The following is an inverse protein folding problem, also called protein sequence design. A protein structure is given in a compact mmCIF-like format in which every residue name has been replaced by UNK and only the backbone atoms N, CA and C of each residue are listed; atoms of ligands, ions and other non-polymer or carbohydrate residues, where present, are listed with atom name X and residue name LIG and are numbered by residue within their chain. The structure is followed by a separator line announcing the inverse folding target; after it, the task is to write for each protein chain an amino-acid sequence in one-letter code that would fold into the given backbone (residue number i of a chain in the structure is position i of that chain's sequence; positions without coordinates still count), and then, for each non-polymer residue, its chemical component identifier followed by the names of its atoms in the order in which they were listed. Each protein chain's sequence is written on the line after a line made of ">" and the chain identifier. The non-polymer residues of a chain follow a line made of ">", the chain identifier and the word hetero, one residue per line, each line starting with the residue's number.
data_IF_063516038214
#
_entry.id   IF_063516038214
#
_cell.length_a   1.000
_cell.length_b   1.000
_cell.length_c   1.000
_cell.angle_alpha   90.00
_cell.angle_beta   90.00
_cell.angle_gamma   90.00
#
_symmetry.space_group_name_H-M   'P 1'
#
loop_
_entity.id
_entity.type
_entity.pdbx_description
1 polymer ?
#
# COMPACT_ATOMS: atom_id res chain seq x y z
N UNK A 1 -4.65 -0.06 17.46
CA UNK A 1 -3.74 0.52 16.82
C UNK A 1 -3.88 0.90 15.55
N UNK A 2 -3.50 2.44 15.01
CA UNK A 2 -3.36 2.27 13.62
C UNK A 2 -2.14 2.31 12.99
N UNK A 3 -1.46 1.93 12.02
CA UNK A 3 -0.30 1.49 11.32
C UNK A 3 0.18 2.90 10.16
N UNK A 4 1.05 3.25 10.50
CA UNK A 4 1.30 4.30 8.89
C UNK A 4 2.08 3.15 8.25
N UNK A 5 1.44 3.85 6.77
CA UNK A 5 2.31 3.77 5.47
C UNK A 5 2.29 4.34 4.22
N UNK A 6 2.42 4.55 3.55
CA UNK A 6 2.81 4.88 2.25
C UNK A 6 2.14 4.66 1.32
N UNK A 7 0.92 5.42 0.93
CA UNK A 7 0.25 5.10 -0.22
C UNK A 7 0.59 5.88 -1.77
N UNK A 8 0.51 5.25 -2.97
CA UNK A 8 0.68 5.57 -3.97
C UNK A 8 -1.12 6.11 -4.42
N UNK A 9 -1.64 6.69 -4.75
CA UNK A 9 -2.24 7.62 -5.10
C UNK A 9 -2.24 7.96 -6.47
N UNK A 10 -3.77 7.91 -7.43
CA UNK A 10 -3.86 8.31 -8.95
C UNK A 10 -4.55 9.29 -8.56
N UNK A 11 -3.71 10.72 -9.02
CA UNK A 11 -4.51 12.12 -8.72
C UNK A 11 -4.70 12.41 -10.42
N UNK A 12 -5.29 11.32 -10.91
CA UNK A 12 -5.77 11.92 -12.82
C UNK A 12 -7.29 11.43 -12.96
N UNK A 13 -8.02 12.85 -13.10
CA UNK A 13 -8.97 12.59 -13.46
C UNK A 13 -9.46 12.34 -14.60
N UNK A 14 -9.50 10.97 -14.71
CA UNK A 14 -10.25 10.08 -15.94
C UNK A 14 -9.18 9.84 -17.26
N UNK A 15 -8.61 11.12 -17.69
CA UNK A 15 -8.03 11.41 -18.62
C UNK A 15 -6.60 11.30 -18.98
N UNK A 16 -5.69 10.25 -19.63
CA UNK A 16 -4.95 10.46 -20.83
C UNK A 16 -3.61 10.85 -19.93
N UNK A 17 -3.63 10.96 -18.72
CA UNK A 17 -1.97 11.48 -18.26
C UNK A 17 -2.12 10.68 -16.79
N UNK A 18 -2.08 9.42 -16.06
CA UNK A 18 -2.20 9.40 -14.75
C UNK A 18 -0.83 9.46 -13.79
N UNK A 19 -0.86 11.09 -13.44
CA UNK A 19 -0.20 11.14 -12.53
C UNK A 19 -0.68 10.44 -11.01
N UNK A 20 0.59 10.14 -10.74
CA UNK A 20 0.73 9.17 -9.18
C UNK A 20 1.29 10.35 -8.42
N UNK A 21 0.93 10.15 -6.99
CA UNK A 21 1.21 11.22 -5.80
C UNK A 21 1.50 9.90 -4.57
N UNK A 22 2.19 10.14 -3.69
CA UNK A 22 2.55 10.17 -2.47
C UNK A 22 1.76 10.51 -1.50
N UNK A 23 1.21 9.87 -0.19
CA UNK A 23 0.62 9.66 0.54
C UNK A 23 0.58 9.25 2.05
N UNK A 24 0.57 9.54 3.21
CA UNK A 24 0.87 9.08 4.17
C UNK A 24 -0.33 8.41 4.99
N UNK A 25 -0.40 7.68 4.78
CA UNK A 25 -2.44 7.05 5.41
C UNK A 25 -2.09 5.94 6.54
N UNK A 26 -2.68 5.87 7.44
CA UNK A 26 -2.76 5.15 8.76
C UNK A 26 -4.02 4.04 8.67
N UNK A 27 -3.69 2.80 8.85
CA UNK A 27 -4.65 1.33 8.47
C UNK A 27 -4.78 1.01 10.00
N UNK A 28 -6.54 0.34 9.97
CA UNK A 28 -6.22 -0.03 10.84
C UNK A 28 -5.72 -1.47 10.79
N UNK A 29 -5.03 -2.60 11.27
CA UNK A 29 -4.27 -3.50 10.79
C UNK A 29 -5.60 -4.97 11.32
N UNK A 30 -6.54 -4.64 11.71
CA UNK A 30 -8.02 -5.39 11.98
C UNK A 30 -8.70 -5.49 11.25
N UNK A 31 -8.55 -5.30 9.91
CA UNK A 31 -9.61 -4.86 8.95
C UNK A 31 -8.65 -5.16 7.79
N UNK A 32 -7.45 -5.55 7.98
CA UNK A 32 -6.73 -5.60 6.51
C UNK A 32 -6.80 -7.75 6.57
N UNK A 33 -7.88 -7.38 5.36
CA UNK A 33 -7.91 -9.04 5.08
C UNK A 33 -7.36 -9.51 3.98
N UNK A 34 -6.33 -8.54 2.95
CA UNK A 34 -5.40 -9.38 2.12
C UNK A 34 -4.41 -8.46 1.71
N UNK A 35 -2.95 -9.33 1.42
CA UNK A 35 -2.02 -8.50 0.95
C UNK A 35 -1.47 -9.18 -0.47
N UNK A 36 -1.34 -8.65 -1.23
CA UNK A 36 -0.97 -9.31 -2.84
C UNK A 36 0.06 -7.91 -2.95
N UNK A 37 1.08 -8.66 -4.15
CA UNK A 37 1.99 -7.78 -4.69
C UNK A 37 1.29 -7.54 -5.90
N UNK A 38 1.68 -6.04 -5.99
CA UNK A 38 1.28 -4.69 -7.24
C UNK A 38 1.92 -4.65 -7.88
N UNK A 39 2.40 -6.09 -9.05
CA UNK A 39 3.42 -5.79 -10.04
C UNK A 39 3.47 -4.54 -10.92
N UNK A 40 2.21 -4.00 -11.56
CA UNK A 40 1.75 -3.31 -12.41
C UNK A 40 2.21 -1.56 -11.70
N UNK A 41 1.97 -1.34 -10.41
CA UNK A 41 3.14 -0.13 -9.90
C UNK A 41 3.98 0.06 -10.33
N UNK A 42 5.04 -1.10 -9.94
CA UNK A 42 6.29 -1.47 -10.09
C UNK A 42 7.03 -1.30 -11.20
N UNK A 43 6.00 -1.64 -12.47
CA UNK A 43 6.06 -1.28 -14.11
C UNK A 43 5.63 0.04 -13.89
N UNK A 44 4.95 0.94 -13.95
CA UNK A 44 5.09 2.35 -13.66
C UNK A 44 6.46 3.07 -13.25
N UNK A 45 6.57 2.53 -11.96
CA UNK A 45 8.07 3.36 -11.02
C UNK A 45 8.99 3.12 -12.53
N UNK A 46 9.56 2.26 -12.49
CA UNK A 46 10.80 1.65 -13.50
C UNK A 46 10.92 2.97 -14.29
N UNK A 47 9.11 3.11 -15.39
CA UNK A 47 8.89 3.89 -16.84
C UNK A 47 8.87 5.57 -15.86
N UNK A 48 9.40 5.84 -14.36
CA UNK A 48 9.42 6.83 -14.14
C UNK A 48 7.78 7.88 -14.03
N UNK A 49 7.24 6.88 -13.93
CA UNK A 49 5.62 7.80 -14.25
C UNK A 49 4.77 7.77 -12.41
N UNK A 50 5.55 7.27 -11.34
CA UNK A 50 5.06 6.59 -10.17
C UNK A 50 5.66 8.32 -9.19
N UNK A 51 6.17 8.25 -8.66
CA UNK A 51 7.09 9.55 -8.04
C UNK A 51 8.34 10.48 -8.91
N UNK A 52 8.55 11.30 -9.00
CA UNK A 52 10.20 11.94 -8.76
C UNK A 52 10.69 11.77 -7.38
N UNK A 53 11.64 10.48 -7.75
CA UNK A 53 12.93 10.13 -6.71
C UNK A 53 12.32 8.90 -5.53
N UNK A 54 11.61 8.35 -6.31
CA UNK A 54 11.00 6.71 -5.57
C UNK A 54 12.05 5.95 -6.43
N UNK A 55 13.15 5.06 -5.69
CA UNK A 55 14.10 4.37 -6.04
C UNK A 55 12.92 2.63 -6.79
N UNK A 56 13.67 2.51 -8.33
CA UNK A 56 13.17 1.08 -9.02
C UNK A 56 13.31 0.34 -8.91
N UNK A 57 14.08 0.13 -7.41
CA UNK A 57 14.00 -0.80 -6.81
C UNK A 57 12.65 -1.46 -5.30
N UNK A 58 12.06 -0.20 -5.26
CA UNK A 58 10.95 -0.58 -5.00
C UNK A 58 9.71 -1.46 -4.98
N UNK A 59 9.75 -2.24 -4.14
CA UNK A 59 8.18 -3.51 -4.03
C UNK A 59 6.88 -2.40 -3.44
N UNK A 60 6.04 -3.09 -4.50
CA UNK A 60 4.46 -2.75 -3.90
C UNK A 60 3.23 -3.48 -3.74
N UNK A 61 2.71 -3.05 -2.51
CA UNK A 61 1.90 -3.81 -1.77
C UNK A 61 0.63 -3.81 -2.33
N UNK A 62 -0.66 -4.00 -2.63
CA UNK A 62 -2.01 -3.71 -2.80
C UNK A 62 -2.79 -4.73 -1.82
N UNK A 63 -3.32 -3.53 -0.65
CA UNK A 63 -3.98 -4.26 0.87
C UNK A 63 -5.62 -3.68 0.24
N UNK A 64 -6.33 -5.18 1.03
CA UNK A 64 -7.62 -5.25 0.74
C UNK A 64 -7.78 -4.83 2.36
N UNK A 65 -8.70 -3.76 2.16
CA UNK A 65 -9.23 -3.06 3.83
C UNK A 65 -10.86 -3.95 3.53
N UNK A 66 -11.27 -4.52 4.65
CA UNK A 66 -12.73 -4.53 4.85
C UNK A 66 -13.33 -3.61 5.30
N UNK A 67 -14.45 -2.73 4.92
CA UNK A 67 -15.27 -1.56 5.70
C UNK A 67 -16.85 -2.28 5.82
N UNK A 68 -16.74 -2.62 6.00
CA UNK A 68 -18.34 -3.60 6.12
C UNK A 68 -18.98 -3.98 4.84
N UNK A 69 -19.55 -3.87 4.12
CA UNK A 69 -20.26 -4.70 2.30
C UNK A 69 -19.21 -3.81 1.33
N UNK A 70 -18.57 -3.43 1.37
CA UNK A 70 -17.53 -2.93 0.53
C UNK A 70 -16.24 -3.05 1.14
N UNK A 71 -15.09 -3.83 0.05
CA UNK A 71 -14.10 -3.86 0.63
C UNK A 71 -13.21 -2.55 -0.39
N UNK A 72 -12.26 -1.56 0.41
CA UNK A 72 -11.54 -0.76 -0.35
C UNK A 72 -9.96 -1.31 -0.52
N UNK A 73 -9.82 -1.21 -1.78
CA UNK A 73 -8.50 -1.70 -2.32
C UNK A 73 -7.30 0.02 -2.07
N UNK A 74 -6.37 -0.37 -1.57
CA UNK A 74 -5.49 0.61 -1.45
C UNK A 74 -4.51 -0.13 -1.93
N UNK A 75 -3.26 1.26 -2.62
CA UNK A 75 -1.66 0.70 -3.14
C UNK A 75 -0.73 1.40 -2.31
N UNK A 76 0.07 0.40 -1.84
CA UNK A 76 1.19 1.04 -0.76
C UNK A 76 2.34 0.67 -1.07
N UNK A 77 3.45 1.56 -0.59
CA UNK A 77 4.93 1.14 -0.58
C UNK A 77 5.63 0.11 0.14
N UNK A 78 5.86 -0.78 -0.29
CA UNK A 78 6.56 -2.24 0.54
C UNK A 78 5.94 -3.43 -0.33
N UNK A 79 6.94 -4.57 0.07
CA UNK A 79 6.99 -6.08 -0.44
C UNK A 79 5.86 -6.64 0.58
N UNK A 80 5.44 -7.70 0.10
CA UNK A 80 3.71 -8.12 1.12
C UNK A 80 4.39 -8.68 2.14
N UNK A 81 5.98 -9.23 2.28
CA UNK A 81 6.44 -9.64 3.53
C UNK A 81 6.43 -8.52 4.77
N UNK A 82 6.73 -6.97 4.43
CA UNK A 82 7.62 -6.03 4.89
C UNK A 82 6.47 -5.59 5.33
N UNK A 83 5.44 -5.50 4.80
CA UNK A 83 3.87 -4.85 5.13
C UNK A 83 2.85 -5.75 6.15
N UNK A 84 3.13 -7.01 5.82
CA UNK A 84 2.42 -8.27 6.75
C UNK A 84 3.48 -8.07 8.11
N UNK A 85 4.74 -8.25 8.05
CA UNK A 85 5.50 -7.74 9.36
C UNK A 85 4.84 -6.28 10.23
N UNK A 86 4.63 -5.39 9.35
CA UNK A 86 4.34 -4.45 9.79
C UNK A 86 3.26 -4.14 10.67
N UNK A 87 2.06 -4.63 9.98
CA UNK A 87 0.68 -5.07 10.58
C UNK A 87 1.10 -5.73 11.79
N UNK A 88 1.15 -6.79 11.82
CA UNK A 88 1.54 -7.60 12.61
C UNK A 88 2.30 -7.45 14.15
N UNK A 89 3.68 -6.63 13.95
CA UNK A 89 4.44 -6.13 15.31
C UNK A 89 3.74 -5.90 16.50
N UNK A 90 2.70 -5.60 16.22
CA UNK A 90 2.31 -5.15 17.76
C UNK A 90 0.93 -6.23 18.50
N UNK A 91 0.64 -7.29 17.91
CA UNK A 91 0.18 -8.75 18.53
C UNK A 91 1.21 -9.30 19.66
N UNK A 92 1.53 -8.39 20.65
CA UNK A 92 2.48 -9.08 21.78
C UNK A 92 1.81 -9.68 22.18
N UNK A 93 2.56 -11.41 21.89
CA UNK A 93 2.34 -12.78 22.50
C UNK A 93 2.69 -12.65 23.90
N UNK A 94 1.03 -12.55 24.59
CA UNK A 94 0.74 -12.46 25.95
C UNK A 94 1.31 -13.84 26.37
N UNK A 95 2.84 -14.03 26.82
CA UNK A 95 3.09 -15.26 27.49
C UNK A 95 2.85 -15.78 28.87
N UNK A 96 1.45 -16.55 28.51
CA UNK A 96 0.92 -17.18 29.73
C UNK A 96 2.27 -18.33 30.37
#
# INVERSE_FOLDING_TARGET
>A
MLVKLTEVCNNGAVTTNKIYSLREIFVNPEHVVMIREEKRMRELNELGKVASGLDNAHKFSKLTINRGQTGTEIVVVGSPDVIENTLNRNKQLLRG
#
